data_IF_451414656082
#
_entry.id   IF_451414656082
#
_cell.length_a   1.000
_cell.length_b   1.000
_cell.length_c   1.000
_cell.angle_alpha   90.00
_cell.angle_beta   90.00
_cell.angle_gamma   90.00
#
_symmetry.space_group_name_H-M   'P 1'
#
loop_
_entity.id
_entity.type
_entity.pdbx_description
1 polymer ?
#
# COMPACT_ATOMS: atom_id res chain seq x y z
N UNK A 1 -14.66 -18.83 -42.59
CA UNK A 1 -13.91 -19.17 -41.21
C UNK A 1 -14.39 -18.21 -40.50
N UNK A 2 -15.54 -18.55 -39.79
CA UNK A 2 -15.98 -17.75 -38.28
C UNK A 2 -15.46 -17.39 -37.09
N UNK A 3 -14.51 -16.23 -37.17
CA UNK A 3 -13.40 -15.79 -36.17
C UNK A 3 -14.93 -16.08 -34.89
N UNK A 4 -14.81 -16.91 -33.87
CA UNK A 4 -15.61 -16.82 -32.83
C UNK A 4 -15.63 -15.44 -31.65
N UNK A 5 -16.43 -14.49 -31.50
CA UNK A 5 -16.39 -13.73 -30.76
C UNK A 5 -15.94 -13.64 -29.18
N UNK A 6 -16.10 -15.52 -28.97
CA UNK A 6 -16.01 -15.66 -27.83
C UNK A 6 -14.23 -15.97 -27.54
N UNK A 7 -13.63 -16.12 -28.55
CA UNK A 7 -12.00 -16.16 -28.74
C UNK A 7 -11.20 -14.98 -28.10
N UNK A 8 -12.47 -14.10 -28.75
CA UNK A 8 -11.30 -12.09 -28.37
C UNK A 8 -11.91 -11.97 -27.49
N UNK A 9 -12.34 -12.90 -25.87
CA UNK A 9 -12.76 -12.28 -24.41
C UNK A 9 -11.85 -12.53 -23.85
N UNK A 10 -10.73 -13.82 -24.45
CA UNK A 10 -9.93 -13.96 -23.09
C UNK A 10 -7.99 -12.86 -23.64
N UNK A 11 -8.84 -11.71 -24.03
CA UNK A 11 -7.54 -10.64 -24.14
C UNK A 11 -6.93 -9.97 -22.80
N UNK A 12 -6.28 -11.09 -22.20
CA UNK A 12 -5.64 -10.79 -21.15
C UNK A 12 -6.42 -10.46 -19.69
N UNK A 13 -6.22 -11.41 -18.65
CA UNK A 13 -6.75 -11.09 -17.42
C UNK A 13 -7.09 -9.97 -17.38
N UNK A 14 -8.61 -9.57 -16.98
CA UNK A 14 -8.59 -8.44 -16.15
C UNK A 14 -7.97 -8.15 -15.00
N UNK A 15 -7.46 -8.54 -14.36
CA UNK A 15 -6.51 -8.31 -12.91
C UNK A 15 -5.00 -7.96 -13.41
N UNK A 16 -4.77 -8.22 -14.70
CA UNK A 16 -3.26 -7.96 -15.01
C UNK A 16 -3.10 -6.60 -14.34
N UNK A 17 -4.29 -5.48 -14.74
CA UNK A 17 -4.16 -3.87 -14.63
C UNK A 17 -4.37 -3.90 -12.86
N UNK A 18 -4.92 -4.49 -12.32
CA UNK A 18 -4.88 -4.95 -11.00
C UNK A 18 -3.68 -5.08 -10.05
N UNK A 19 -3.24 -5.93 -10.55
CA UNK A 19 -1.52 -6.23 -10.46
C UNK A 19 -0.76 -5.42 -10.46
N UNK A 20 -0.90 -4.65 -11.77
CA UNK A 20 0.15 -3.19 -12.52
C UNK A 20 0.01 -2.43 -11.60
N UNK A 21 -1.30 -1.99 -10.95
CA UNK A 21 -1.24 -0.99 -9.94
C UNK A 21 -0.70 -1.29 -8.96
N UNK A 22 -1.00 -2.25 -8.25
CA UNK A 22 -0.29 -3.23 -6.97
C UNK A 22 1.43 -2.86 -6.77
N UNK A 23 1.93 -3.62 -8.21
CA UNK A 23 3.57 -3.71 -8.61
C UNK A 23 3.73 -1.49 -7.91
N UNK A 24 3.23 -0.80 -8.68
CA UNK A 24 3.02 0.54 -8.62
C UNK A 24 3.03 1.20 -7.47
N UNK A 25 2.01 0.88 -6.53
CA UNK A 25 2.01 1.10 -5.14
C UNK A 25 3.04 0.72 -4.72
N UNK A 26 3.54 -0.61 -4.65
CA UNK A 26 5.02 -1.30 -3.92
C UNK A 26 5.98 -0.30 -4.30
N UNK A 27 6.24 0.03 -5.52
CA UNK A 27 7.41 0.69 -5.93
C UNK A 27 7.21 2.10 -5.42
N UNK A 28 6.16 3.17 -4.85
CA UNK A 28 6.01 4.34 -4.44
C UNK A 28 6.35 3.84 -2.56
N UNK A 29 6.42 3.05 -2.28
CA UNK A 29 6.56 2.55 -0.88
C UNK A 29 7.94 2.29 -0.87
N UNK A 30 9.00 1.62 -1.64
CA UNK A 30 10.19 1.62 -1.31
C UNK A 30 10.89 2.43 -1.29
N UNK A 31 10.39 3.58 -2.48
CA UNK A 31 11.21 4.85 -2.67
C UNK A 31 10.54 5.98 -1.85
N UNK A 32 9.47 5.71 -1.48
CA UNK A 32 9.27 6.69 0.48
C UNK A 32 10.57 6.06 1.42
N UNK A 33 10.63 4.92 1.37
CA UNK A 33 11.42 4.45 2.04
C UNK A 33 12.82 5.01 1.89
N UNK A 34 13.56 4.71 0.83
CA UNK A 34 14.98 5.46 0.62
C UNK A 34 14.61 6.48 0.77
N UNK A 35 13.83 8.06 0.66
CA UNK A 35 13.22 9.06 0.84
C UNK A 35 13.24 9.43 2.41
N UNK A 36 12.74 8.54 3.13
CA UNK A 36 12.53 8.49 4.07
C UNK A 36 13.97 8.69 5.13
N UNK A 37 14.42 7.89 4.87
CA UNK A 37 16.10 7.79 5.20
C UNK A 37 17.30 8.56 4.78
N UNK A 38 16.61 9.10 3.74
CA UNK A 38 17.58 10.50 3.02
C UNK A 38 17.21 11.69 3.96
N UNK A 39 15.73 11.67 4.62
CA UNK A 39 14.86 13.14 5.18
C UNK A 39 15.90 13.29 6.35
N UNK A 40 16.47 11.77 6.79
CA UNK A 40 17.15 11.88 8.25
C UNK A 40 18.43 11.35 8.09
N UNK A 41 19.11 11.68 7.31
CA UNK A 41 20.29 11.78 7.16
C UNK A 41 20.98 13.25 6.34
N UNK A 42 19.38 13.89 5.96
CA UNK A 42 19.61 15.73 5.93
C UNK A 42 20.45 15.73 4.58
N UNK A 43 20.04 14.80 3.57
CA UNK A 43 20.51 15.01 1.65
C UNK A 43 19.00 15.34 1.67
N UNK A 44 18.75 16.52 1.45
CA UNK A 44 17.52 17.07 1.11
C UNK A 44 17.42 16.70 -0.27
N UNK A 45 18.56 17.44 -0.98
CA UNK A 45 18.22 17.09 -2.37
C UNK A 45 17.74 15.72 -3.12
N UNK A 46 18.28 14.99 -2.69
CA UNK A 46 18.06 13.45 -2.57
C UNK A 46 16.81 12.99 -2.51
N UNK A 47 16.32 13.23 -0.89
CA UNK A 47 14.98 13.16 -0.64
C UNK A 47 13.81 13.85 -1.63
N UNK A 48 14.09 14.79 -1.97
CA UNK A 48 12.59 15.95 -2.59
C UNK A 48 13.15 15.05 -3.96
N UNK A 49 14.09 14.57 -4.56
CA UNK A 49 13.73 13.91 -5.83
C UNK A 49 13.20 12.50 -5.68
N UNK A 50 13.32 12.23 -4.91
CA UNK A 50 12.67 10.96 -4.41
C UNK A 50 10.86 10.55 -4.19
N UNK A 51 11.02 12.25 -3.27
CA UNK A 51 9.67 12.38 -3.21
C UNK A 51 8.54 13.20 -4.15
N UNK A 52 9.29 13.35 -5.21
CA UNK A 52 8.91 13.90 -7.03
C UNK A 52 8.39 12.58 -7.09
N UNK A 53 9.63 11.49 -7.34
CA UNK A 53 9.35 10.23 -8.06
C UNK A 53 7.95 9.86 -7.43
N UNK A 54 7.88 9.39 -6.06
CA UNK A 54 7.02 8.82 -5.36
C UNK A 54 5.43 9.55 -5.83
N UNK A 55 5.15 10.64 -5.84
CA UNK A 55 4.30 11.42 -6.71
C UNK A 55 3.67 11.07 -7.79
N UNK A 56 4.98 11.21 -9.03
CA UNK A 56 4.37 10.48 -10.02
C UNK A 56 3.91 9.57 -9.99
N UNK A 57 4.63 8.43 -9.10
CA UNK A 57 3.97 6.85 -8.79
C UNK A 57 2.38 6.79 -8.70
N UNK A 58 2.22 7.65 -7.68
CA UNK A 58 0.65 7.93 -7.47
C UNK A 58 -0.24 8.41 -8.47
N UNK A 59 0.43 9.24 -8.93
CA UNK A 59 -0.30 10.34 -10.46
C UNK A 59 -0.75 8.58 -11.58
N UNK A 60 0.81 8.06 -11.51
CA UNK A 60 0.24 6.46 -12.13
C UNK A 60 -0.61 5.26 -11.99
N UNK A 61 -0.56 5.58 -10.51
CA UNK A 61 -1.26 4.02 -9.85
C UNK A 61 -3.23 4.86 -10.01
N UNK A 62 -3.24 6.28 -10.12
CA UNK A 62 -4.50 6.68 -9.91
C UNK A 62 -5.00 6.64 -11.68
N UNK A 63 -4.04 6.99 -12.61
CA UNK A 63 -4.40 6.65 -13.56
C UNK A 63 -4.73 5.36 -14.23
N UNK A 64 -4.25 4.23 -13.72
CA UNK A 64 -4.44 3.03 -13.71
C UNK A 64 -5.79 2.51 -13.47
N UNK A 65 -5.94 3.10 -11.80
CA UNK A 65 -7.64 3.06 -11.36
C UNK A 65 -8.74 3.38 -12.15
N UNK A 66 -8.29 4.81 -12.96
CA UNK A 66 -9.29 5.30 -13.52
C UNK A 66 -9.36 4.50 -15.04
N UNK A 67 -8.26 3.69 -15.60
CA UNK A 67 -8.28 2.80 -16.68
C UNK A 67 -9.14 1.92 -16.15
N UNK A 68 -9.27 1.00 -15.49
CA UNK A 68 -9.81 -0.35 -14.55
C UNK A 68 -11.32 0.25 -14.51
N UNK A 69 -11.33 1.14 -14.25
CA UNK A 69 -13.21 1.72 -13.70
C UNK A 69 -13.93 1.90 -15.30
N UNK A 70 -13.29 2.13 -16.11
CA UNK A 70 -13.63 2.26 -17.52
C UNK A 70 -13.73 1.03 -18.40
N UNK A 71 -12.63 0.29 -18.31
CA UNK A 71 -12.29 -0.85 -19.25
C UNK A 71 -12.89 -2.30 -18.34
N UNK A 72 -13.34 -2.24 -17.02
CA UNK A 72 -14.08 -3.44 -16.66
C UNK A 72 -15.32 -3.84 -16.84
N UNK A 73 -15.64 -5.15 -17.91
CA UNK A 73 -16.71 -5.46 -18.16
C UNK A 73 -17.91 -5.53 -17.13
N UNK A 74 -19.40 -4.70 -17.58
CA UNK A 74 -20.28 -5.65 -16.48
C UNK A 74 -20.91 -6.81 -17.28
N UNK A 75 -20.55 -7.81 -17.06
CA UNK A 75 -21.42 -9.55 -17.85
C UNK A 75 -20.89 -10.10 -16.70
N UNK A 76 -21.95 -11.39 -17.06
CA UNK A 76 -22.40 -12.50 -16.77
C UNK A 76 -21.65 -13.40 -16.57
N UNK A 77 -20.47 -13.37 -17.17
CA UNK A 77 -19.88 -14.61 -16.93
C UNK A 77 -18.20 -13.99 -16.20
N UNK A 78 -17.87 -13.15 -15.50
CA UNK A 78 -17.06 -12.96 -14.21
C UNK A 78 -17.39 -13.85 -13.28
N UNK A 79 -16.32 -14.45 -12.53
CA UNK A 79 -16.61 -15.27 -11.47
C UNK A 79 -16.99 -14.22 -10.19
N UNK A 80 -16.28 -12.94 -10.28
CA UNK A 80 -16.50 -11.52 -9.35
C UNK A 80 -17.32 -10.57 -9.87
N UNK A 81 -17.90 -9.90 -9.30
CA UNK A 81 -18.94 -8.49 -9.51
C UNK A 81 -17.92 -7.75 -10.03
N UNK A 82 -17.99 -7.05 -11.10
CA UNK A 82 -17.19 -5.91 -11.06
C UNK A 82 -17.13 -4.84 -9.86
N UNK A 83 -18.79 -4.46 -8.96
CA UNK A 83 -18.50 -3.99 -7.92
C UNK A 83 -17.16 -3.99 -7.10
N UNK A 84 -16.89 -5.90 -6.71
CA UNK A 84 -16.22 -5.92 -5.63
C UNK A 84 -14.77 -5.83 -6.42
N UNK A 85 -14.48 -5.69 -7.60
CA UNK A 85 -13.08 -5.26 -8.07
C UNK A 85 -12.82 -3.87 -7.90
N UNK A 86 -14.29 -3.33 -8.05
CA UNK A 86 -14.35 -1.70 -8.01
C UNK A 86 -13.54 -1.56 -6.58
N UNK A 87 -14.32 -1.87 -5.75
CA UNK A 87 -13.87 -2.07 -3.67
C UNK A 87 -12.42 -2.10 -3.64
N UNK A 88 -12.07 -3.39 -4.78
CA UNK A 88 -10.63 -3.81 -3.65
C UNK A 88 -9.43 -2.75 -4.63
N UNK A 89 -9.95 -2.17 -5.53
CA UNK A 89 -9.16 -1.65 -6.48
C UNK A 89 -9.11 -0.08 -5.86
N UNK A 90 -10.32 0.57 -4.66
CA UNK A 90 -10.38 1.61 -4.12
C UNK A 90 -9.74 1.76 -2.95
N UNK A 91 -9.73 0.45 -1.89
CA UNK A 91 -9.07 -0.02 -1.16
C UNK A 91 -7.56 0.12 -1.11
N UNK A 92 -6.68 -0.52 -2.89
CA UNK A 92 -5.44 -0.21 -2.71
C UNK A 92 -4.70 0.66 -3.15
N UNK A 93 -5.87 1.53 -3.62
CA UNK A 93 -5.42 2.97 -3.86
C UNK A 93 -5.17 3.48 -2.86
N UNK A 94 -5.48 3.55 -2.08
CA UNK A 94 -5.34 4.65 -0.46
C UNK A 94 -4.03 4.15 0.19
N UNK A 95 -3.09 2.92 -0.21
CA UNK A 95 -1.67 2.40 0.03
C UNK A 95 -1.04 3.63 -0.86
N UNK A 96 -1.05 3.75 -2.03
CA UNK A 96 -0.27 4.74 -2.89
C UNK A 96 -0.53 6.19 -2.32
N UNK A 97 -2.25 6.56 -2.06
CA UNK A 97 -1.98 8.09 -1.62
C UNK A 97 -1.71 8.25 -0.50
N UNK A 98 -1.62 7.34 0.88
CA UNK A 98 -0.65 7.61 2.03
C UNK A 98 0.99 7.60 1.42
N UNK A 99 1.84 7.12 0.57
CA UNK A 99 2.65 7.29 0.27
C UNK A 99 3.08 8.73 -0.63
N UNK A 100 2.41 9.52 -1.02
CA UNK A 100 2.07 10.14 -1.78
C UNK A 100 2.45 11.60 -0.22
N UNK A 101 0.98 11.30 0.42
CA UNK A 101 0.71 12.11 1.73
C UNK A 101 2.40 12.80 2.58
N UNK A 102 3.02 11.02 3.13
CA UNK A 102 4.14 10.98 3.84
C UNK A 102 5.16 12.06 2.46
N UNK A 103 5.61 11.58 1.11
CA UNK A 103 6.31 12.37 0.83
C UNK A 103 6.42 13.75 0.41
N UNK A 104 4.76 14.56 0.31
CA UNK A 104 4.65 15.77 0.52
C UNK A 104 4.85 16.50 2.03
N UNK A 105 4.36 15.80 3.53
CA UNK A 105 5.06 16.06 4.62
C UNK A 105 6.50 16.12 4.96
N UNK A 106 7.38 15.45 4.14
CA UNK A 106 8.65 15.28 4.48
C UNK A 106 9.37 16.84 3.30
N UNK A 107 8.29 17.15 2.34
CA UNK A 107 8.82 18.16 1.45
C UNK A 107 8.51 19.52 2.28
N UNK A 108 8.03 19.92 3.32
CA UNK A 108 7.03 20.52 3.85
C UNK A 108 8.62 21.14 4.81
N UNK A 109 9.35 20.58 5.54
CA UNK A 109 10.36 20.98 6.40
C UNK A 109 11.52 19.93 7.01
N UNK A 110 12.70 20.82 6.82
CA UNK A 110 14.02 20.04 7.22
C UNK A 110 13.73 20.12 8.54
N UNK A 111 14.41 19.50 9.37
CA UNK A 111 14.63 18.84 10.57
C UNK A 111 15.71 18.82 11.22
N UNK A 112 16.00 19.73 12.79
CA UNK A 112 16.76 18.91 13.39
C UNK A 112 16.99 19.10 14.78
N UNK A 113 15.31 18.62 15.17
CA UNK A 113 14.91 18.92 16.59
C UNK A 113 14.50 17.40 16.74
N UNK A 114 14.46 16.47 16.14
CA UNK A 114 13.31 15.18 16.39
C UNK A 114 14.26 14.45 17.13
N UNK A 115 14.11 14.06 17.79
CA UNK A 115 14.46 12.85 19.16
C UNK A 115 15.36 11.99 18.15
N UNK A 116 16.48 10.92 18.60
CA UNK A 116 16.75 9.63 18.07
C UNK A 116 16.12 8.51 17.94
N UNK A 117 15.69 8.56 19.37
CA UNK A 117 14.38 7.74 19.81
C UNK A 117 13.54 7.33 18.82
N UNK A 118 12.84 8.81 18.42
CA UNK A 118 11.49 8.46 17.76
C UNK A 118 11.74 8.76 16.16
N UNK A 119 12.97 8.88 15.87
CA UNK A 119 13.65 8.59 14.30
C UNK A 119 13.65 7.11 14.38
N UNK A 120 14.24 6.06 15.11
CA UNK A 120 14.57 4.48 15.15
C UNK A 120 13.10 3.89 15.04
N UNK A 121 12.15 4.41 15.38
CA UNK A 121 10.65 3.53 15.55
C UNK A 121 10.59 4.28 14.27
N UNK A 122 10.56 5.17 14.10
CA UNK A 122 9.71 5.54 12.55
C UNK A 122 10.84 5.13 11.41
N UNK A 123 11.90 5.00 11.47
CA UNK A 123 12.60 3.50 10.21
C UNK A 123 12.40 2.62 10.53
N UNK A 124 12.03 2.00 11.90
CA UNK A 124 11.46 0.81 11.80
C UNK A 124 10.15 0.19 11.19
N UNK A 125 9.24 1.07 11.72
CA UNK A 125 8.07 1.59 11.14
C UNK A 125 7.63 1.47 9.39
N UNK A 126 8.54 2.24 8.79
CA UNK A 126 8.96 2.23 6.97
C UNK A 126 9.42 0.89 6.65
N UNK A 127 10.58 0.30 6.95
CA UNK A 127 11.09 -0.80 7.00
C UNK A 127 9.46 -2.24 6.96
N UNK A 128 8.86 -1.88 8.14
CA UNK A 128 7.68 -2.72 8.04
C UNK A 128 7.05 -2.64 7.26
N UNK A 129 6.17 -1.16 6.59
CA UNK A 129 5.36 -1.00 5.29
C UNK A 129 6.62 -1.73 4.21
N UNK A 130 8.03 -1.82 3.86
CA UNK A 130 7.97 -2.58 2.93
C UNK A 130 7.63 -3.74 2.52
N UNK A 131 7.95 -4.71 3.53
CA UNK A 131 7.43 -5.92 3.59
C UNK A 131 6.10 -6.15 3.39
N UNK A 132 5.42 -5.35 3.94
CA UNK A 132 3.60 -5.11 3.94
C UNK A 132 3.26 -5.20 2.47
N UNK A 133 4.06 -3.82 1.97
CA UNK A 133 3.78 -3.75 0.37
C UNK A 133 3.84 -5.07 -0.40
N UNK A 134 4.89 -5.95 -0.01
CA UNK A 134 5.51 -7.09 -0.96
C UNK A 134 4.72 -8.23 -0.61
N UNK A 135 3.88 -8.16 0.77
CA UNK A 135 3.65 -9.29 0.85
C UNK A 135 1.66 -8.72 0.23
N UNK A 136 1.43 -7.74 0.15
CA UNK A 136 0.08 -7.50 -0.61
C UNK A 136 0.15 -7.64 -1.76
N UNK A 137 1.39 -7.53 -2.53
CA UNK A 137 1.57 -7.41 -4.09
C UNK A 137 1.35 -9.11 -4.49
N UNK A 138 2.06 -9.77 -2.95
CA UNK A 138 1.82 -11.13 -3.28
C UNK A 138 0.31 -11.48 -3.14
N UNK A 139 -0.12 -11.52 -2.44
CA UNK A 139 -1.58 -11.77 -2.07
C UNK A 139 -2.52 -11.53 -3.32
N UNK A 140 -2.15 -10.28 -4.31
CA UNK A 140 -2.95 -9.97 -5.24
C UNK A 140 -2.96 -10.26 -6.27
N UNK A 141 -1.47 -10.88 -6.63
CA UNK A 141 -1.05 -11.85 -7.53
C UNK A 141 -1.17 -13.50 -7.10
N UNK A 142 -1.11 -13.96 -6.05
CA UNK A 142 -2.09 -15.58 -5.68
C UNK A 142 -3.81 -15.12 -5.68
N UNK A 143 -4.10 -13.91 -5.42
CA UNK A 143 -5.70 -13.72 -5.86
C UNK A 143 -5.85 -13.98 -7.91
N UNK A 144 -5.35 -13.55 -8.19
CA UNK A 144 -5.72 -13.85 -9.69
C UNK A 144 -5.97 -15.71 -9.98
N UNK A 145 -4.96 -16.21 -9.16
CA UNK A 145 -4.73 -17.34 -9.41
C UNK A 145 -6.38 -18.10 -8.95
N UNK A 146 -6.72 -18.01 -7.32
CA UNK A 146 -7.82 -18.19 -7.00
C UNK A 146 -8.82 -18.35 -8.12
N UNK A 147 -8.73 -16.73 -8.98
CA UNK A 147 -9.96 -16.76 -9.88
C UNK A 147 -10.04 -17.57 -11.38
N UNK A 148 -8.61 -17.41 -11.64
CA UNK A 148 -8.38 -18.44 -12.74
C UNK A 148 -8.93 -19.83 -12.91
N UNK A 149 -8.32 -20.61 -11.65
CA UNK A 149 -9.11 -21.60 -10.99
C UNK A 149 -10.23 -21.96 -10.87
N UNK A 150 -11.52 -20.96 -10.76
CA UNK A 150 -12.38 -21.12 -9.93
C UNK A 150 -12.67 -21.33 -8.47
N UNK A 151 -11.56 -20.92 -7.70
CA UNK A 151 -11.53 -20.89 -6.25
C UNK A 151 -11.30 -22.48 -5.72
N UNK A 152 -10.37 -22.97 -6.07
CA UNK A 152 -9.84 -23.97 -5.78
C UNK A 152 -8.81 -23.69 -4.45
N UNK A 153 -9.00 -24.33 -3.31
CA UNK A 153 -8.18 -25.01 -1.85
C UNK A 153 -7.34 -24.30 -1.77
N UNK A 154 -6.24 -24.63 -2.91
CA UNK A 154 -4.94 -24.64 -2.58
C UNK A 154 -4.22 -23.05 -2.52
N UNK A 155 -5.10 -22.33 -3.83
CA UNK A 155 -4.60 -21.41 -4.20
C UNK A 155 -5.60 -20.48 -3.15
N UNK A 156 -6.96 -20.57 -2.39
CA UNK A 156 -7.46 -19.81 -1.53
C UNK A 156 -6.32 -19.69 -0.83
N UNK A 157 -5.72 -21.05 0.10
CA UNK A 157 -4.62 -21.29 1.34
C UNK A 157 -3.49 -19.99 0.82
N UNK A 158 -3.04 -19.85 -0.36
CA UNK A 158 -2.00 -19.04 -0.96
C UNK A 158 -2.10 -18.09 -0.82
N UNK A 159 -3.23 -17.17 -0.68
CA UNK A 159 -3.88 -15.99 -0.69
C UNK A 159 -3.73 -15.91 0.45
N UNK A 160 -4.60 -16.51 1.60
CA UNK A 160 -4.67 -16.54 2.66
C UNK A 160 -3.22 -16.34 4.05
N UNK A 161 -2.50 -17.20 3.48
CA UNK A 161 -0.96 -17.03 4.24
C UNK A 161 -0.57 -15.52 4.10
N UNK A 162 -0.45 -15.19 2.62
CA UNK A 162 -0.18 -13.03 2.83
C UNK A 162 -0.72 -12.75 3.50
N UNK A 163 -1.90 -12.81 3.50
CA UNK A 163 -2.94 -11.95 4.29
C UNK A 163 -2.66 -12.33 5.85
N UNK A 164 -2.66 -13.11 5.82
CA UNK A 164 -2.06 -13.39 7.31
C UNK A 164 -0.17 -12.43 7.70
N UNK A 165 0.15 -12.63 6.50
CA UNK A 165 2.09 -12.11 6.95
C UNK A 165 1.00 -10.22 7.10
N UNK A 166 0.38 -9.99 6.16
CA UNK A 166 -0.13 -8.37 6.45
C UNK A 166 -0.50 -8.23 7.46
N UNK A 167 -1.97 -9.27 8.16
CA UNK A 167 -2.08 -8.41 9.46
C UNK A 167 -1.19 -8.42 10.65
N UNK A 168 0.26 -9.45 10.51
CA UNK A 168 0.94 -9.86 11.72
C UNK A 168 1.69 -8.18 11.30
N UNK A 169 2.25 -8.00 10.29
CA UNK A 169 2.88 -6.92 10.50
C UNK A 169 2.29 -5.68 10.81
N UNK A 170 1.31 -5.52 10.73
CA UNK A 170 0.40 -4.12 10.86
C UNK A 170 0.33 -4.16 12.62
N UNK A 171 0.03 -5.44 13.05
CA UNK A 171 0.06 -5.69 14.91
C UNK A 171 1.60 -5.53 15.30
N UNK A 172 2.27 -5.48 14.61
CA UNK A 172 3.81 -5.04 14.77
C UNK A 172 3.91 -3.82 14.73
N UNK A 173 3.35 -3.07 13.70
CA UNK A 173 3.21 -1.12 13.55
C UNK A 173 2.80 -1.07 15.00
N UNK A 174 1.59 -1.32 14.81
CA UNK A 174 0.29 -0.81 16.33
C UNK A 174 1.28 -0.62 17.52
N UNK A 175 1.98 -2.09 17.73
CA UNK A 175 2.47 -2.14 19.01
C UNK A 175 3.97 -1.40 19.34
N UNK A 176 4.61 -1.35 18.24
CA UNK A 176 5.75 0.29 18.18
C UNK A 176 5.03 1.51 18.53
N UNK A 177 3.75 1.80 17.57
CA UNK A 177 3.40 3.11 17.71
C UNK A 177 3.05 3.13 18.91
N UNK A 178 1.95 2.47 19.62
CA UNK A 178 1.79 2.61 20.82
C UNK A 178 2.90 2.40 22.16
N UNK A 179 4.30 2.03 21.54
CA UNK A 179 5.26 2.00 22.56
C UNK A 179 5.96 3.77 22.92
N UNK A 180 6.10 4.00 20.93
CA UNK A 180 6.58 5.25 21.01
C UNK A 180 5.53 6.67 21.53
N UNK A 181 4.13 6.59 21.15
CA UNK A 181 3.45 7.27 21.85
C UNK A 181 2.97 7.93 23.57
N UNK A 182 3.47 6.39 23.98
CA UNK A 182 3.50 6.54 25.62
C UNK A 182 4.70 6.90 26.03
N UNK A 183 5.85 7.05 25.09
CA UNK A 183 6.94 7.73 25.12
C UNK A 183 7.23 9.03 25.06
N UNK A 184 5.96 9.92 24.42
CA UNK A 184 5.91 11.38 23.81
C UNK A 184 6.07 12.11 25.46
N UNK A 185 5.91 12.24 26.28
CA UNK A 185 5.98 12.94 27.24
C UNK A 185 7.22 12.90 27.69
N UNK A 186 8.23 11.89 27.75
CA UNK A 186 9.96 11.79 28.18
C UNK A 186 10.56 12.74 27.04
N UNK A 187 10.07 13.01 25.90
CA UNK A 187 10.42 13.76 25.21
C UNK A 187 10.84 15.31 25.36
N UNK A 188 11.33 15.94 26.68
CA UNK A 188 11.23 17.13 26.64
C UNK A 188 12.08 17.90 26.03
N UNK A 189 12.78 17.83 25.43
CA UNK A 189 14.08 18.56 24.84
C UNK A 189 12.78 18.81 23.10
N UNK A 190 12.18 18.71 22.75
CA UNK A 190 11.47 18.77 21.27
C UNK A 190 10.16 19.97 22.00
N UNK A 191 10.39 20.87 20.82
CA UNK A 191 9.59 22.08 20.80
C UNK A 191 8.25 21.42 20.19
N UNK A 192 6.89 21.97 20.70
CA UNK A 192 5.52 21.98 20.08
C UNK A 192 5.00 22.17 18.62
N UNK A 193 5.72 22.12 17.70
CA UNK A 193 5.81 22.18 16.90
C UNK A 193 6.07 21.47 15.67
N UNK A 194 7.59 21.13 16.53
CA UNK A 194 7.85 20.12 15.78
C UNK A 194 7.62 18.62 16.37
N UNK A 195 7.33 18.67 17.97
CA UNK A 195 6.56 17.32 18.42
C UNK A 195 5.32 17.42 17.17
N UNK A 196 4.35 18.76 17.06
CA UNK A 196 3.42 18.02 16.20
C UNK A 196 3.29 17.11 15.09
N UNK A 197 4.38 18.36 13.72
CA UNK A 197 4.55 18.25 12.67
C UNK A 197 5.49 16.05 12.99
N UNK A 198 6.28 15.82 13.72
CA UNK A 198 6.49 14.52 13.97
C UNK A 198 5.43 13.69 14.20
N UNK A 199 5.02 13.63 14.95
CA UNK A 199 3.53 13.52 15.17
C UNK A 199 2.47 12.92 13.86
N UNK A 200 2.27 13.37 13.00
CA UNK A 200 1.70 13.70 12.14
C UNK A 200 2.92 12.61 10.96
N UNK A 201 4.15 13.13 10.48
CA UNK A 201 4.83 11.76 10.04
C UNK A 201 4.69 10.28 10.61
N UNK A 202 4.78 10.21 12.02
CA UNK A 202 4.19 9.04 12.64
C UNK A 202 2.67 8.31 12.19
N UNK A 203 1.55 9.28 12.67
CA UNK A 203 0.28 8.98 12.23
C UNK A 203 0.38 8.61 10.57
N UNK A 204 0.45 8.81 9.69
CA UNK A 204 0.89 9.03 8.29
C UNK A 204 1.51 7.44 7.75
N UNK A 205 2.86 7.65 8.16
CA UNK A 205 3.77 6.17 8.13
C UNK A 205 2.75 4.81 8.40
N UNK A 206 2.13 4.70 9.53
CA UNK A 206 1.29 4.06 10.22
C UNK A 206 0.30 3.64 9.25
N UNK A 207 -0.46 4.79 9.11
CA UNK A 207 -2.04 4.95 8.02
C UNK A 207 -1.58 3.89 6.76
N UNK A 208 -0.20 3.80 6.29
CA UNK A 208 0.16 2.90 4.92
C UNK A 208 -0.33 1.36 5.36
N UNK A 209 -0.10 0.72 6.43
CA UNK A 209 -0.39 -0.36 7.24
C UNK A 209 -1.35 -0.46 7.22
N UNK A 210 -2.66 0.22 7.75
CA UNK A 210 -3.85 -0.02 8.02
C UNK A 210 -4.25 -0.07 6.57
N UNK A 211 -4.32 0.62 5.64
CA UNK A 211 -4.93 0.68 4.75
C UNK A 211 -4.50 -0.73 3.74
N UNK A 212 -3.16 -0.92 4.09
CA UNK A 212 -3.11 -2.52 3.51
C UNK A 212 -3.65 -3.58 4.09
N UNK A 213 -3.77 -3.69 5.56
CA UNK A 213 -4.30 -4.50 6.30
C UNK A 213 -6.04 -4.41 5.56
N UNK A 214 -6.92 -3.12 5.42
CA UNK A 214 -8.56 -3.21 4.71
C UNK A 214 -8.38 -3.83 3.64
N UNK A 215 -7.24 -3.02 2.74
CA UNK A 215 -7.69 -4.19 1.58
C UNK A 215 -7.12 -5.53 1.27
N UNK A 216 -6.18 -6.13 2.33
CA UNK A 216 -6.02 -7.73 2.51
C UNK A 216 -7.64 -8.12 2.82
N UNK A 217 -8.26 -7.23 3.96
CA UNK A 217 -9.51 -8.12 3.91
C UNK A 217 -10.64 -7.73 3.15
N UNK A 218 -10.46 -6.58 2.35
CA UNK A 218 -11.63 -6.86 0.81
C UNK A 218 -11.32 -8.18 0.34
N UNK A 219 -10.06 -8.88 0.43
CA UNK A 219 -9.76 -9.92 -0.82
C UNK A 219 -10.01 -11.00 -0.16
N UNK A 220 -9.93 -11.02 1.66
CA UNK A 220 -10.72 -11.83 2.08
C UNK A 220 -12.48 -12.27 1.54
N UNK A 221 -13.17 -11.41 2.06
CA UNK A 221 -14.68 -11.27 1.89
C UNK A 221 -14.78 -11.54 0.49
N UNK A 222 -13.72 -11.30 -1.05
CA UNK A 222 -14.43 -11.75 -2.05
C UNK A 222 -13.76 -13.60 -2.04
N UNK A 223 -12.97 -13.87 -1.39
CA UNK A 223 -12.90 -15.55 -0.88
C UNK A 223 -14.34 -16.46 -0.46
N UNK A 224 -14.54 -15.60 0.67
CA UNK A 224 -15.69 -16.23 1.60
C UNK A 224 -16.75 -16.18 1.36
N UNK A 225 -17.23 -15.26 0.19
CA UNK A 225 -18.29 -14.93 -0.58
C UNK A 225 -18.91 -16.18 -2.08
N UNK A 226 -17.70 -17.21 -1.74
CA UNK A 226 -18.03 -18.10 -2.52
C UNK A 226 -17.13 -19.82 -1.94
#
# INVERSE_FOLDING_TARGET
MTTNPLAKIFIRSPFEPIIKHAEITKEAIEKLNAAFNLFFERDYPKMETLCKEVIDLETDADNIKAKIREKLPSGILMPVSRGDILDLIDHQDKIADQAENLAQWLLIKETDSIPLKMVEFMKRIMDLNVKIAEAYLNAVKEFKDVIETIFMKKEINDVMKYIEIVENLEGEIDRIQFTLRNSFFDFKEIDPVSLYYTTKIIDIISDISDKAEASVHRLRILIAEK
#
